data_IF_148251175715
#
_entry.id   IF_148251175715
#
_cell.length_a   1.000
_cell.length_b   1.000
_cell.length_c   1.000
_cell.angle_alpha   90.00
_cell.angle_beta   90.00
_cell.angle_gamma   90.00
#
_symmetry.space_group_name_H-M   'P 1'
#
loop_
_entity.id
_entity.type
_entity.pdbx_description
1 polymer ?
#
# COMPACT_ATOMS: atom_id res chain seq x y z
N UNK A 1 47.32 20.78 -39.15
CA UNK A 1 46.26 20.03 -38.20
C UNK A 1 44.87 20.39 -38.12
N UNK A 2 44.82 18.83 -38.36
CA UNK A 2 43.06 18.28 -38.71
C UNK A 2 42.10 19.25 -37.94
N UNK A 3 41.19 19.65 -38.70
CA UNK A 3 40.08 21.05 -37.57
C UNK A 3 39.02 19.13 -37.07
N UNK A 4 39.48 19.28 -35.29
CA UNK A 4 38.87 18.10 -34.67
C UNK A 4 37.35 18.33 -35.00
N UNK A 5 36.63 17.33 -35.63
CA UNK A 5 34.95 16.96 -35.62
C UNK A 5 34.21 16.93 -34.54
N UNK A 6 33.21 17.94 -34.17
CA UNK A 6 32.55 17.90 -33.41
C UNK A 6 31.79 16.78 -33.51
N UNK A 7 31.49 15.83 -32.24
CA UNK A 7 30.36 15.53 -32.30
C UNK A 7 29.14 15.26 -30.62
N UNK A 8 27.98 16.01 -30.85
CA UNK A 8 27.32 15.63 -29.72
C UNK A 8 25.96 14.59 -30.20
N UNK A 9 26.22 13.85 -28.65
CA UNK A 9 24.63 12.98 -28.60
C UNK A 9 23.78 13.32 -28.05
N UNK A 10 22.71 13.61 -28.59
CA UNK A 10 21.79 13.29 -27.66
C UNK A 10 20.95 11.81 -27.10
N UNK A 11 20.90 11.74 -25.75
CA UNK A 11 20.05 10.69 -25.40
C UNK A 11 18.82 10.58 -24.50
N UNK A 12 18.80 9.84 -24.18
CA UNK A 12 17.27 9.36 -23.37
C UNK A 12 17.53 9.47 -22.25
N UNK A 13 16.77 9.47 -21.24
CA UNK A 13 17.03 9.39 -19.75
C UNK A 13 17.55 8.28 -19.30
N UNK A 14 17.22 6.80 -20.01
CA UNK A 14 17.33 5.30 -20.38
C UNK A 14 18.97 5.60 -20.62
N UNK A 15 19.71 6.53 -21.66
CA UNK A 15 20.69 6.88 -22.36
C UNK A 15 20.87 6.28 -23.83
N UNK A 16 19.96 5.68 -23.83
CA UNK A 16 19.67 5.37 -25.95
C UNK A 16 19.93 6.84 -26.45
N UNK A 17 20.71 6.34 -27.35
CA UNK A 17 21.18 7.50 -28.31
C UNK A 17 19.74 7.84 -29.23
N UNK A 18 18.96 9.05 -29.31
CA UNK A 18 17.84 9.56 -30.15
C UNK A 18 18.21 9.92 -31.19
N UNK A 19 19.63 11.28 -30.95
CA UNK A 19 20.29 11.31 -32.50
C UNK A 19 21.80 11.85 -32.09
N UNK A 20 22.41 11.55 -33.29
CA UNK A 20 23.88 12.12 -33.52
C UNK A 20 24.37 13.07 -33.94
N UNK A 21 24.63 14.17 -34.18
CA UNK A 21 25.28 15.86 -34.56
C UNK A 21 26.64 15.27 -35.04
N UNK A 22 27.19 15.27 -36.25
CA UNK A 22 28.43 15.85 -36.60
C UNK A 22 28.42 16.67 -37.69
N UNK A 23 29.58 17.45 -36.91
CA UNK A 23 29.73 18.93 -37.63
C UNK A 23 30.80 18.41 -38.87
N UNK A 24 30.69 19.44 -39.84
CA UNK A 24 31.64 19.30 -40.95
C UNK A 24 32.65 20.09 -40.54
N UNK A 25 33.92 20.11 -41.48
CA UNK A 25 34.69 21.12 -41.78
C UNK A 25 33.81 22.25 -41.82
N UNK A 26 34.42 23.38 -40.90
CA UNK A 26 33.66 25.23 -41.65
C UNK A 26 34.61 25.26 -42.74
N UNK A 27 33.15 26.35 -43.72
CA UNK A 27 33.70 26.61 -44.70
C UNK A 27 34.13 27.94 -44.63
N UNK A 28 34.09 28.98 -46.29
CA UNK A 28 35.33 30.23 -46.20
C UNK A 28 34.42 30.97 -45.38
N UNK A 29 33.32 30.68 -45.16
CA UNK A 29 32.53 32.23 -44.33
C UNK A 29 32.65 31.61 -43.05
N UNK A 30 33.44 30.87 -42.35
CA UNK A 30 32.99 30.16 -41.14
C UNK A 30 32.23 29.16 -40.20
N UNK A 31 31.41 28.79 -41.11
CA UNK A 31 30.02 28.32 -40.71
C UNK A 31 30.42 26.84 -41.44
N UNK A 32 30.06 25.98 -40.24
CA UNK A 32 29.76 24.36 -40.45
C UNK A 32 28.47 23.77 -40.34
N UNK A 33 28.75 22.95 -41.38
CA UNK A 33 27.69 21.83 -41.36
C UNK A 33 27.09 20.95 -40.55
N UNK A 34 25.82 21.18 -40.04
CA UNK A 34 25.32 19.80 -38.66
C UNK A 34 24.67 18.28 -39.36
N UNK A 35 25.40 17.20 -39.30
CA UNK A 35 24.72 15.90 -40.23
C UNK A 35 24.31 15.60 -39.41
N UNK A 36 23.02 14.79 -39.32
CA UNK A 36 21.74 14.56 -38.23
C UNK A 36 22.27 12.71 -38.46
N UNK A 37 22.40 11.90 -37.51
CA UNK A 37 22.91 10.59 -37.97
C UNK A 37 21.27 10.26 -36.96
N UNK A 38 20.55 9.64 -37.25
CA UNK A 38 19.07 8.63 -36.37
C UNK A 38 19.61 7.41 -36.24
N UNK A 39 19.12 6.65 -35.01
CA UNK A 39 19.52 5.10 -34.98
C UNK A 39 18.63 4.81 -36.05
N UNK A 40 18.67 3.53 -37.07
CA UNK A 40 18.59 2.71 -37.51
C UNK A 40 17.22 2.26 -37.48
N UNK A 41 17.29 1.59 -35.78
CA UNK A 41 16.20 1.10 -35.51
C UNK A 41 14.92 1.97 -34.96
N UNK A 42 13.74 2.22 -35.77
CA UNK A 42 12.71 3.12 -36.24
C UNK A 42 12.07 1.89 -34.95
N UNK A 43 11.41 1.99 -33.83
CA UNK A 43 10.56 1.53 -33.27
C UNK A 43 9.45 0.74 -34.29
N UNK A 44 9.17 -0.63 -33.66
CA UNK A 44 8.76 -1.59 -34.83
C UNK A 44 6.70 -0.78 -34.35
N UNK A 45 5.90 -1.19 -35.48
CA UNK A 45 4.77 -0.67 -34.67
C UNK A 45 3.82 -1.04 -33.58
N UNK A 46 4.74 -2.91 -33.25
CA UNK A 46 4.06 -3.35 -32.43
C UNK A 46 4.82 -2.76 -31.04
N UNK A 47 6.07 -1.84 -31.01
CA UNK A 47 7.04 -1.23 -30.03
C UNK A 47 5.95 0.05 -29.72
N UNK A 48 5.79 0.69 -30.88
CA UNK A 48 5.17 2.12 -31.10
C UNK A 48 3.73 1.70 -30.51
N UNK A 49 3.18 0.87 -30.56
CA UNK A 49 1.74 0.90 -29.64
C UNK A 49 1.70 0.01 -27.87
N UNK A 50 3.08 -0.65 -27.86
CA UNK A 50 3.52 -0.97 -26.12
C UNK A 50 3.97 0.36 -25.49
N UNK A 51 4.55 1.05 -26.40
CA UNK A 51 4.46 2.67 -25.75
C UNK A 51 3.52 3.46 -25.08
N UNK A 52 2.11 2.98 -26.00
CA UNK A 52 0.97 3.12 -25.55
C UNK A 52 0.46 3.32 -23.88
N UNK A 53 1.13 1.84 -24.21
CA UNK A 53 1.37 1.25 -21.99
C UNK A 53 2.13 1.27 -21.36
N UNK A 54 3.54 1.49 -21.37
CA UNK A 54 4.40 1.50 -21.02
C UNK A 54 4.88 2.51 -20.47
N UNK A 55 5.57 3.01 -19.15
CA UNK A 55 6.34 4.02 -19.35
C UNK A 55 7.21 4.25 -20.01
N UNK A 56 7.76 5.61 -20.44
CA UNK A 56 9.08 6.04 -21.06
C UNK A 56 10.17 4.88 -20.30
N UNK A 57 11.20 4.93 -20.86
CA UNK A 57 12.11 4.33 -20.43
C UNK A 57 12.16 2.64 -19.79
N UNK A 58 11.05 2.11 -20.22
CA UNK A 58 10.73 1.04 -19.62
C UNK A 58 12.05 0.12 -20.48
N UNK A 59 12.51 -0.97 -19.46
CA UNK A 59 12.27 -1.01 -18.35
C UNK A 59 13.17 -0.77 -17.09
N UNK A 60 13.76 0.38 -17.56
CA UNK A 60 14.84 0.89 -16.62
C UNK A 60 14.09 2.04 -15.84
N UNK A 61 13.12 2.74 -15.86
CA UNK A 61 12.19 3.76 -15.56
C UNK A 61 11.49 3.19 -14.42
N UNK A 62 11.36 1.94 -14.43
CA UNK A 62 10.35 1.14 -13.29
C UNK A 62 11.16 0.07 -12.27
N UNK A 63 10.89 -0.64 -11.03
CA UNK A 63 11.15 -1.48 -10.33
C UNK A 63 10.81 -2.65 -11.18
N UNK A 64 11.71 -3.19 -10.69
CA UNK A 64 11.74 -5.15 -11.64
C UNK A 64 10.53 -5.98 -10.88
N UNK A 65 9.83 -5.49 -10.19
CA UNK A 65 8.47 -6.41 -9.91
C UNK A 65 7.39 -5.58 -10.32
N UNK A 66 7.37 -4.49 -11.35
CA UNK A 66 6.67 -4.05 -12.13
C UNK A 66 5.93 -5.13 -12.79
N UNK A 67 6.82 -5.15 -13.89
CA UNK A 67 5.87 -6.41 -15.00
C UNK A 67 5.03 -7.42 -14.47
N UNK A 68 5.73 -8.25 -13.60
CA UNK A 68 5.20 -9.32 -12.76
C UNK A 68 3.47 -9.08 -11.84
N UNK A 69 3.85 -8.11 -11.55
CA UNK A 69 2.72 -7.29 -10.78
C UNK A 69 1.53 -6.77 -11.97
N UNK A 70 1.84 -6.20 -12.88
CA UNK A 70 0.96 -5.92 -13.73
C UNK A 70 0.06 -6.85 -14.31
N UNK A 71 0.39 -7.88 -14.78
CA UNK A 71 0.20 -9.14 -15.53
C UNK A 71 -1.14 -9.59 -14.68
N UNK A 72 -0.67 -9.55 -13.11
CA UNK A 72 -1.50 -10.64 -12.53
C UNK A 72 -2.77 -9.42 -11.80
N UNK A 73 -2.59 -8.25 -12.13
CA UNK A 73 -3.30 -6.60 -11.65
C UNK A 73 -4.20 -6.65 -12.95
N UNK A 74 -3.74 -6.68 -14.49
CA UNK A 74 -4.61 -7.27 -15.23
C UNK A 74 -5.74 -8.34 -15.47
N UNK A 75 -4.94 -9.22 -15.05
CA UNK A 75 -6.33 -10.70 -14.60
C UNK A 75 -6.90 -10.33 -13.77
N UNK A 76 -6.54 -9.56 -12.44
CA UNK A 76 -7.50 -9.38 -11.77
C UNK A 76 -8.73 -8.38 -12.20
N UNK A 77 -7.93 -7.65 -12.85
CA UNK A 77 -8.98 -6.18 -12.77
C UNK A 77 -10.12 -7.12 -14.41
N UNK A 78 -9.53 -8.01 -15.31
CA UNK A 78 -10.28 -8.16 -16.35
C UNK A 78 -11.38 -9.35 -15.60
N UNK A 79 -11.14 -10.37 -14.34
CA UNK A 79 -12.13 -10.96 -13.56
C UNK A 79 -13.43 -10.24 -13.45
N UNK A 80 -12.72 -8.89 -12.41
CA UNK A 80 -13.39 -8.14 -11.79
C UNK A 80 -14.56 -7.52 -13.12
N UNK A 81 -14.36 -7.21 -13.94
CA UNK A 81 -14.95 -6.75 -14.62
C UNK A 81 -16.91 -7.71 -15.19
N UNK A 82 -15.58 -8.93 -15.37
CA UNK A 82 -17.03 -10.16 -15.99
C UNK A 82 -17.72 -10.37 -14.85
N UNK A 83 -17.20 -9.96 -13.34
CA UNK A 83 -18.15 -10.24 -12.42
C UNK A 83 -19.34 -9.07 -12.13
N UNK A 84 -18.37 -7.86 -12.36
CA UNK A 84 -19.00 -6.99 -12.19
C UNK A 84 -20.81 -6.77 -13.23
N UNK A 85 -20.87 -7.11 -14.14
CA UNK A 85 -21.75 -7.42 -15.40
C UNK A 85 -22.98 -8.43 -14.59
N UNK A 86 -22.50 -9.37 -14.52
CA UNK A 86 -23.18 -10.36 -13.60
C UNK A 86 -24.17 -9.62 -12.36
N UNK A 87 -23.28 -8.87 -11.34
CA UNK A 87 -23.73 -8.25 -10.17
C UNK A 87 -24.67 -7.61 -10.45
N UNK A 88 -24.34 -6.75 -11.57
CA UNK A 88 -24.67 -5.89 -12.19
C UNK A 88 -26.31 -5.97 -12.81
N UNK A 89 -26.77 -6.90 -13.54
CA UNK A 89 -27.59 -8.13 -13.59
C UNK A 89 -28.96 -8.45 -12.51
N UNK A 90 -28.18 -8.70 -11.38
CA UNK A 90 -29.10 -8.74 -10.31
C UNK A 90 -28.92 -7.64 -9.83
N UNK A 91 -28.71 -6.41 -9.22
CA UNK A 91 -29.33 -5.40 -9.17
C UNK A 91 -30.30 -4.48 -9.78
N UNK A 92 -30.18 -4.88 -11.24
CA UNK A 92 -31.34 -4.57 -11.87
C UNK A 92 -32.57 -4.77 -11.59
N UNK A 93 -32.90 -6.35 -11.40
CA UNK A 93 -34.02 -7.25 -11.51
C UNK A 93 -34.47 -6.66 -10.05
N UNK A 94 -33.20 -6.74 -9.07
CA UNK A 94 -33.88 -6.20 -7.55
C UNK A 94 -34.34 -5.09 -7.72
N UNK A 95 -33.95 -3.73 -8.44
CA UNK A 95 -34.76 -2.26 -8.40
C UNK A 95 -35.99 -2.38 -9.16
N UNK A 96 -35.80 -3.67 -9.82
CA UNK A 96 -37.22 -3.38 -10.60
C UNK A 96 -37.50 -3.37 -11.59
N UNK A 97 -36.27 -3.52 -12.72
CA UNK A 97 -36.06 -3.41 -13.96
C UNK A 97 -36.78 -4.39 -14.46
N UNK A 98 -37.95 -4.36 -15.47
CA UNK A 98 -38.48 -5.24 -16.36
C UNK A 98 -40.05 -5.70 -15.66
N UNK A 99 -40.12 -4.69 -14.52
CA UNK A 99 -41.42 -4.94 -13.73
C UNK A 99 -42.32 -3.77 -13.95
N UNK A 100 -43.56 -3.75 -14.45
CA UNK A 100 -44.58 -2.85 -14.77
C UNK A 100 -44.89 -1.89 -13.51
N UNK A 101 -44.84 -2.25 -12.38
CA UNK A 101 -45.36 -1.37 -11.08
C UNK A 101 -44.24 -1.15 -10.61
N UNK A 102 -43.34 -1.25 -11.03
CA UNK A 102 -41.99 -0.47 -10.17
C UNK A 102 -41.55 0.56 -10.36
N UNK A 103 -41.73 1.69 -9.05
CA UNK A 103 -41.18 2.76 -9.06
C UNK A 103 -40.05 3.60 -9.60
N UNK A 104 -39.87 4.39 -11.19
CA UNK A 104 -38.61 4.39 -11.07
C UNK A 104 -38.50 6.09 -10.28
N UNK A 105 -39.36 6.59 -9.46
CA UNK A 105 -38.54 7.28 -8.75
C UNK A 105 -38.25 6.70 -7.09
N UNK A 106 -38.60 5.41 -6.42
CA UNK A 106 -38.06 4.58 -5.40
C UNK A 106 -36.19 4.05 -5.58
N UNK A 107 -36.48 3.69 -7.05
CA UNK A 107 -34.91 3.44 -7.80
C UNK A 107 -34.30 4.32 -7.76
N UNK A 108 -34.83 5.70 -8.24
CA UNK A 108 -33.39 6.83 -7.85
C UNK A 108 -33.11 6.95 -6.52
N UNK A 109 -34.43 7.17 -5.26
CA UNK A 109 -33.94 7.83 -4.58
C UNK A 109 -33.13 6.44 -3.71
N UNK A 110 -33.35 5.36 -3.94
CA UNK A 110 -32.60 4.17 -3.61
C UNK A 110 -30.48 4.72 -3.84
N UNK A 111 -30.50 4.74 -5.11
CA UNK A 111 -29.39 5.04 -5.46
C UNK A 111 -28.50 6.68 -5.10
N UNK A 112 -29.73 7.31 -4.76
CA UNK A 112 -29.50 8.91 -3.44
C UNK A 112 -28.43 8.47 -2.32
N UNK A 113 -29.39 7.32 -2.00
CA UNK A 113 -29.24 7.33 0.01
C UNK A 113 -27.93 6.22 -0.48
N UNK A 114 -27.89 5.29 -1.08
CA UNK A 114 -26.75 5.08 -1.53
C UNK A 114 -25.44 5.78 -2.11
N UNK A 115 -25.01 6.24 -2.56
CA UNK A 115 -24.50 7.25 -2.59
C UNK A 115 -24.00 8.01 -1.96
N UNK A 116 -25.04 8.70 -1.08
CA UNK A 116 -25.26 9.35 0.46
C UNK A 116 -23.82 8.81 1.20
N UNK A 117 -24.78 7.34 1.68
CA UNK A 117 -23.85 6.28 2.78
C UNK A 117 -22.46 5.90 2.17
N UNK A 118 -22.45 5.30 0.67
CA UNK A 118 -20.51 5.53 0.12
C UNK A 118 -20.27 6.34 0.16
N UNK A 119 -20.37 7.61 0.26
CA UNK A 119 -19.59 9.15 0.36
C UNK A 119 -19.22 9.19 1.91
N UNK A 120 -20.36 9.02 2.86
CA UNK A 120 -20.26 9.05 4.12
C UNK A 120 -19.35 7.96 4.71
N UNK A 121 -18.85 6.57 4.16
CA UNK A 121 -18.26 5.76 4.35
C UNK A 121 -16.90 5.96 3.83
N UNK A 122 -16.41 6.40 2.25
CA UNK A 122 -15.34 7.06 2.28
C UNK A 122 -14.77 7.73 3.16
N UNK A 123 -15.18 9.08 3.43
CA UNK A 123 -14.90 9.68 4.31
C UNK A 123 -14.42 9.69 5.94
N UNK A 124 -15.28 8.56 6.27
CA UNK A 124 -14.82 8.17 7.86
C UNK A 124 -13.95 6.79 7.94
N UNK A 125 -13.79 6.12 6.51
CA UNK A 125 -12.63 5.23 6.43
C UNK A 125 -11.50 5.80 6.07
N UNK A 126 -11.25 7.05 5.36
CA UNK A 126 -10.17 7.26 4.75
C UNK A 126 -9.74 8.47 6.14
N UNK A 127 -10.18 8.71 6.98
CA UNK A 127 -10.50 9.67 8.18
C UNK A 127 -9.49 8.48 9.08
N UNK A 128 -10.08 7.35 9.34
CA UNK A 128 -9.94 6.27 10.65
C UNK A 128 -8.41 5.56 9.95
N UNK A 129 -8.05 4.74 8.86
CA UNK A 129 -7.13 4.32 8.18
C UNK A 129 -6.14 5.04 7.05
N UNK A 130 -6.18 6.57 7.07
CA UNK A 130 -5.58 7.28 6.03
C UNK A 130 -3.86 6.50 5.98
N UNK A 131 -3.75 7.21 7.52
CA UNK A 131 -2.11 6.67 7.82
C UNK A 131 -1.49 5.47 7.82
N UNK A 132 -2.54 4.48 7.64
CA UNK A 132 -1.93 3.39 7.57
C UNK A 132 -2.12 2.66 6.09
N UNK A 133 -2.25 3.42 5.33
CA UNK A 133 -2.58 2.64 3.86
C UNK A 133 -1.53 2.69 2.91
N UNK A 134 -0.24 3.50 3.19
CA UNK A 134 0.89 3.57 2.84
C UNK A 134 2.11 2.38 3.57
N UNK A 135 2.00 2.28 4.73
CA UNK A 135 3.06 1.19 5.42
C UNK A 135 2.17 0.31 5.04
N UNK A 136 1.15 -0.40 4.97
CA UNK A 136 0.19 -1.55 5.00
C UNK A 136 -0.29 -1.92 3.16
N UNK A 137 0.05 -1.41 1.78
CA UNK A 137 -0.54 -0.82 0.99
C UNK A 137 -1.17 -2.18 0.58
N UNK A 138 -0.07 -3.48 0.74
CA UNK A 138 -0.35 -5.22 0.32
C UNK A 138 -1.56 -5.20 0.92
N UNK A 139 -2.11 -5.33 1.90
CA UNK A 139 -2.79 -5.50 2.97
C UNK A 139 -4.12 -4.71 2.34
N UNK A 140 -3.89 -3.37 2.08
CA UNK A 140 -5.36 -2.86 1.74
C UNK A 140 -5.86 -3.15 0.42
N UNK A 141 -4.29 -3.87 -0.72
CA UNK A 141 -4.64 -4.17 -1.83
C UNK A 141 -5.81 -4.99 -2.01
N UNK A 142 -5.22 -6.03 -1.41
CA UNK A 142 -5.98 -7.42 -0.85
C UNK A 142 -7.17 -7.44 -0.03
N UNK A 143 -7.53 -6.57 0.92
CA UNK A 143 -8.67 -5.66 1.15
C UNK A 143 -10.00 -5.44 0.63
N UNK A 144 -9.17 -4.53 -0.12
CA UNK A 144 -10.22 -3.62 -1.30
C UNK A 144 -10.61 -4.31 -2.28
N UNK A 145 -10.45 -5.73 -2.66
CA UNK A 145 -10.94 -6.49 -3.18
C UNK A 145 -11.82 -7.56 -2.40
N UNK A 146 -11.48 -7.67 -1.12
CA UNK A 146 -12.34 -8.73 -0.23
C UNK A 146 -13.64 -8.06 0.22
N UNK A 147 -13.84 -6.73 -0.10
CA UNK A 147 -14.81 -5.31 0.01
C UNK A 147 -15.64 -5.82 -0.87
N UNK A 148 -14.85 -5.67 -2.13
CA UNK A 148 -15.85 -5.31 -3.53
C UNK A 148 -16.32 -6.50 -3.56
N UNK A 149 -15.72 -8.40 -3.76
CA UNK A 149 -16.10 -9.34 -3.67
C UNK A 149 -17.44 -9.54 -2.80
N UNK A 150 -17.60 -8.81 -1.40
CA UNK A 150 -18.36 -9.26 -0.86
C UNK A 150 -19.60 -8.52 -0.98
N UNK A 151 -19.22 -7.21 -1.74
CA UNK A 151 -20.45 -6.23 -2.84
C UNK A 151 -20.90 -7.20 -3.73
N UNK A 152 -20.14 -7.47 -4.41
CA UNK A 152 -20.73 -8.84 -5.62
C UNK A 152 -21.60 -9.73 -5.05
N UNK A 153 -21.21 -10.50 -4.56
CA UNK A 153 -21.91 -11.76 -3.55
C UNK A 153 -23.00 -10.84 -2.98
N UNK A 154 -23.31 -10.05 -2.28
CA UNK A 154 -24.24 -9.13 -2.05
C UNK A 154 -25.55 -8.79 -2.76
N UNK A 155 -24.55 -8.37 -3.59
CA UNK A 155 -25.80 -7.96 -5.28
C UNK A 155 -26.26 -8.99 -5.99
N UNK A 156 -25.57 -10.17 -5.86
CA UNK A 156 -26.13 -10.99 -6.51
C UNK A 156 -27.20 -12.26 -5.33
N UNK A 157 -26.80 -12.11 -4.24
CA UNK A 157 -27.80 -12.19 -3.24
C UNK A 157 -29.55 -11.35 -2.71
N UNK A 158 -28.79 -10.27 -3.51
CA UNK A 158 -30.04 -9.77 -2.84
C UNK A 158 -31.64 -9.87 -4.11
N UNK A 159 -31.97 -10.24 -4.94
CA UNK A 159 -33.16 -11.37 -5.74
C UNK A 159 -33.75 -12.03 -4.49
N UNK A 160 -32.96 -12.93 -3.63
CA UNK A 160 -33.45 -13.37 -2.83
C UNK A 160 -34.25 -13.36 -1.50
N UNK A 161 -33.64 -12.18 -1.14
CA UNK A 161 -34.16 -10.94 -0.07
C UNK A 161 -35.92 -10.87 0.15
N UNK A 162 -36.60 -10.47 0.94
CA UNK A 162 -37.61 -10.01 1.40
C UNK A 162 -37.14 -8.54 0.64
N UNK A 163 -38.51 -8.16 0.37
CA UNK A 163 -38.26 -6.69 -0.34
C UNK A 163 -37.57 -5.35 0.98
N UNK A 164 -38.49 -6.03 1.86
CA UNK A 164 -37.62 -4.73 2.90
C UNK A 164 -36.42 -4.53 2.93
N UNK A 165 -35.64 -6.03 2.90
CA UNK A 165 -33.87 -6.24 2.97
C UNK A 165 -33.24 -5.88 2.25
N UNK A 166 -34.29 -6.04 0.71
CA UNK A 166 -33.78 -5.63 -0.45
C UNK A 166 -32.50 -4.30 -0.06
N UNK A 167 -33.36 -3.18 0.15
CA UNK A 167 -32.74 -1.76 0.15
C UNK A 167 -31.72 -1.67 1.47
N UNK A 168 -31.53 -2.07 2.04
CA UNK A 168 -30.30 -2.39 2.91
C UNK A 168 -29.48 -3.18 2.61
N UNK A 169 -29.63 -4.54 2.14
CA UNK A 169 -28.71 -5.08 1.39
C UNK A 169 -27.72 -4.21 0.34
N UNK A 170 -28.60 -3.77 -0.64
CA UNK A 170 -28.22 -2.83 -1.78
C UNK A 170 -27.05 -1.75 -0.67
N UNK A 171 -27.91 -0.82 -0.10
CA UNK A 171 -27.11 0.19 0.66
C UNK A 171 -26.06 -0.25 1.18
N UNK A 172 -25.54 -1.19 1.89
CA UNK A 172 -24.65 -1.86 2.50
C UNK A 172 -23.47 -2.51 1.62
N UNK A 173 -24.09 -2.65 0.62
CA UNK A 173 -23.48 -3.19 -1.12
C UNK A 173 -22.53 -1.91 -1.47
N UNK A 174 -23.43 -0.76 -1.61
CA UNK A 174 -23.02 0.50 -2.03
C UNK A 174 -21.77 1.14 -1.00
N UNK A 175 -21.89 0.95 0.36
CA UNK A 175 -20.80 1.15 1.26
C UNK A 175 -19.50 0.40 0.94
N UNK A 176 -19.63 -1.10 0.96
CA UNK A 176 -18.58 -2.13 0.95
C UNK A 176 -17.72 -1.27 -0.47
N UNK A 177 -18.39 -1.20 -1.80
CA UNK A 177 -17.75 -0.93 -2.93
C UNK A 177 -17.26 0.64 -2.67
N UNK A 178 -17.81 1.61 -1.80
CA UNK A 178 -16.90 2.63 -1.74
C UNK A 178 -15.95 2.70 -0.49
N UNK A 179 -16.07 1.92 0.29
CA UNK A 179 -14.67 1.53 1.02
C UNK A 179 -13.80 0.39 -0.37
N UNK A 180 -13.67 -0.02 -0.44
CA UNK A 180 -12.85 -0.93 -1.42
C UNK A 180 -12.33 0.54 -2.17
N UNK A 181 -12.82 1.25 -3.05
CA UNK A 181 -12.57 2.12 -3.94
C UNK A 181 -11.36 3.21 -2.92
N UNK A 182 -11.32 3.33 -1.55
CA UNK A 182 -10.47 4.14 -0.95
C UNK A 182 -9.60 3.22 -0.67
N UNK A 183 -9.51 1.86 -0.12
CA UNK A 183 -8.42 1.10 0.15
C UNK A 183 -7.91 0.66 -1.08
N UNK A 184 -8.35 0.64 -2.36
CA UNK A 184 -7.77 0.38 -3.66
C UNK A 184 -7.23 1.51 -4.37
N UNK A 185 -7.32 2.48 -4.43
CA UNK A 185 -7.23 4.22 -4.72
C UNK A 185 -5.76 4.13 -4.08
N UNK A 186 -5.89 4.27 -2.45
CA UNK A 186 -4.78 4.67 -1.30
C UNK A 186 -3.38 3.57 -1.63
N UNK A 187 -3.78 2.12 -1.47
CA UNK A 187 -2.83 1.23 -1.88
C UNK A 187 -1.85 1.59 -3.61
N UNK A 188 -2.78 1.41 -4.65
CA UNK A 188 -2.45 1.89 -5.64
C UNK A 188 -1.35 3.29 -5.95
N UNK A 189 -1.78 4.24 -5.22
CA UNK A 189 -0.88 5.46 -5.01
C UNK A 189 0.68 5.36 -4.25
N UNK A 190 0.21 4.26 -3.20
CA UNK A 190 1.63 4.06 -2.50
C UNK A 190 1.95 2.77 -3.47
N UNK A 191 1.94 2.16 -4.51
CA UNK A 191 2.32 0.85 -5.32
C UNK A 191 3.05 1.80 -6.43
N UNK A 192 2.55 2.35 -7.19
CA UNK A 192 2.97 3.47 -8.02
C UNK A 192 4.05 3.90 -7.64
N UNK A 193 4.27 4.60 -6.63
CA UNK A 193 5.18 5.55 -5.69
C UNK A 193 6.27 4.47 -4.94
N UNK A 194 6.23 2.99 -5.37
CA UNK A 194 7.25 2.28 -5.11
C UNK A 194 8.14 2.05 -6.86
N UNK A 195 7.26 1.87 -7.84
CA UNK A 195 7.39 1.51 -8.98
C UNK A 195 8.27 2.57 -9.63
N UNK A 196 7.77 3.58 -9.52
CA UNK A 196 8.53 4.54 -10.40
C UNK A 196 9.73 5.09 -9.97
N UNK A 197 10.64 4.99 -10.67
CA UNK A 197 12.36 5.18 -10.52
C UNK A 197 13.16 6.67 -10.71
N UNK A 198 12.61 7.55 -11.76
CA UNK A 198 12.84 8.51 -12.52
C UNK A 198 11.95 10.17 -11.96
N UNK A 199 11.61 9.44 -10.98
CA UNK A 199 9.98 10.45 -10.36
C UNK A 199 9.08 10.67 -11.44
N UNK A 200 8.89 9.72 -12.49
CA UNK A 200 8.00 9.52 -13.92
C UNK A 200 6.88 8.87 -13.16
N UNK A 201 6.36 9.35 -11.54
CA UNK A 201 5.31 8.67 -10.93
C UNK A 201 3.99 9.32 -11.87
N UNK A 202 3.99 10.52 -12.54
CA UNK A 202 2.60 11.27 -13.30
C UNK A 202 2.17 10.44 -14.52
N UNK A 203 3.68 10.45 -15.13
CA UNK A 203 3.13 9.12 -16.47
C UNK A 203 2.88 7.87 -15.98
N UNK A 204 3.92 7.08 -14.67
CA UNK A 204 3.39 6.23 -14.56
C UNK A 204 2.00 5.19 -14.67
N UNK A 205 1.03 6.24 -13.88
CA UNK A 205 -0.01 6.37 -13.14
C UNK A 205 -0.65 6.71 -14.86
N UNK A 206 -0.49 7.60 -15.43
CA UNK A 206 -1.36 7.74 -16.76
C UNK A 206 -1.43 6.23 -17.68
N UNK A 207 0.06 5.37 -17.66
CA UNK A 207 0.08 4.60 -18.33
C UNK A 207 -0.58 3.41 -17.68
N UNK A 208 -0.70 3.61 -16.30
CA UNK A 208 -1.09 2.07 -15.81
C UNK A 208 -2.73 2.16 -16.07
N UNK A 209 -3.38 3.38 -15.32
CA UNK A 209 -5.21 4.09 -15.83
C UNK A 209 -5.20 3.40 -17.91
N UNK A 210 -4.02 3.46 -18.55
CA UNK A 210 -4.77 2.96 -20.05
C UNK A 210 -4.35 1.55 -19.88
N UNK A 211 -3.59 0.90 -19.01
CA UNK A 211 -3.33 -0.56 -19.43
C UNK A 211 -5.09 -1.45 -18.22
N UNK A 212 -5.55 -0.26 -17.84
CA UNK A 212 -6.99 -0.81 -17.03
C UNK A 212 -7.97 -0.27 -17.53
N UNK A 213 -8.32 0.37 -18.28
CA UNK A 213 -9.03 1.19 -19.41
C UNK A 213 -9.38 0.00 -20.40
N UNK A 214 -7.85 -0.48 -21.21
CA UNK A 214 -8.17 -1.49 -22.29
C UNK A 214 -8.60 -3.00 -21.69
N UNK A 215 -8.05 -3.47 -20.25
CA UNK A 215 -8.15 -4.41 -19.88
C UNK A 215 -9.68 -4.79 -19.55
N UNK A 216 -10.19 -3.56 -18.63
CA UNK A 216 -11.89 -3.33 -18.53
C UNK A 216 -12.31 -3.20 -19.95
N UNK A 217 -12.03 -2.67 -21.00
CA UNK A 217 -13.17 -2.93 -22.21
C UNK A 217 -12.70 -4.11 -22.75
N UNK A 218 -11.99 -4.69 -23.36
CA UNK A 218 -12.11 -6.29 -23.04
C UNK A 218 -12.37 -7.36 -22.60
N UNK A 219 -12.70 -6.85 -21.05
CA UNK A 219 -13.21 -7.97 -20.07
C UNK A 219 -14.78 -7.23 -20.22
N UNK A 220 -14.99 -6.29 -20.19
CA UNK A 220 -16.97 -5.63 -20.65
C UNK A 220 -17.25 -6.46 -21.98
N UNK A 221 -16.50 -6.56 -22.76
CA UNK A 221 -16.80 -6.86 -23.90
C UNK A 221 -17.44 -8.49 -24.00
N UNK A 222 -15.99 -9.14 -23.34
CA UNK A 222 -15.40 -10.23 -23.40
C UNK A 222 -17.05 -11.18 -22.22
N UNK A 223 -17.39 -10.00 -21.24
CA UNK A 223 -18.41 -10.36 -20.25
C UNK A 223 -19.22 -10.39 -20.65
N UNK A 224 -19.81 -9.03 -22.02
CA UNK A 224 -20.91 -9.39 -22.30
C UNK A 224 -22.15 -10.35 -22.99
N UNK A 225 -21.14 -10.93 -23.60
CA UNK A 225 -20.58 -12.22 -24.26
C UNK A 225 -20.98 -13.77 -23.46
N UNK A 226 -19.94 -13.71 -22.63
CA UNK A 226 -20.39 -14.26 -21.76
C UNK A 226 -21.86 -15.00 -20.57
N UNK A 227 -22.28 -13.60 -20.07
CA UNK A 227 -23.32 -13.33 -19.56
C UNK A 227 -24.41 -13.48 -20.04
N UNK A 228 -24.60 -13.50 -21.62
CA UNK A 228 -25.10 -13.58 -22.52
C UNK A 228 -26.06 -15.31 -22.41
N UNK A 229 -25.22 -16.03 -22.51
CA UNK A 229 -25.20 -17.34 -22.10
C UNK A 229 -25.66 -17.93 -20.79
N UNK A 230 -25.22 -17.58 -19.93
CA UNK A 230 -25.51 -17.60 -18.23
C UNK A 230 -26.84 -17.36 -17.78
N UNK A 231 -27.91 -18.01 -18.17
CA UNK A 231 -29.29 -17.88 -17.37
C UNK A 231 -29.93 -18.85 -16.44
N UNK A 232 -29.02 -19.60 -15.96
CA UNK A 232 -30.08 -20.29 -14.72
C UNK A 232 -29.01 -19.79 -13.83
N UNK A 233 -29.74 -20.08 -11.97
CA UNK A 233 -28.87 -20.06 -11.42
C UNK A 233 -27.74 -20.36 -10.92
N UNK A 234 -27.67 -21.38 -11.10
CA UNK A 234 -26.49 -22.44 -10.78
C UNK A 234 -25.39 -22.30 -11.63
N UNK A 235 -25.39 -21.68 -12.93
CA UNK A 235 -24.53 -21.24 -13.84
C UNK A 235 -23.71 -19.68 -13.30
N UNK A 236 -25.17 -19.37 -12.53
CA UNK A 236 -24.72 -17.67 -12.12
C UNK A 236 -23.62 -18.05 -11.46
N UNK A 237 -24.00 -18.60 -9.86
CA UNK A 237 -23.52 -19.21 -8.95
C UNK A 237 -22.14 -19.41 -9.15
N UNK A 238 -22.43 -20.39 -10.20
CA UNK A 238 -20.61 -21.30 -10.64
C UNK A 238 -19.84 -20.49 -11.39
N UNK A 239 -19.88 -19.76 -12.41
CA UNK A 239 -19.34 -18.73 -12.66
C UNK A 239 -19.15 -17.39 -11.88
N UNK A 240 -19.84 -16.71 -11.24
CA UNK A 240 -19.25 -15.77 -9.61
C UNK A 240 -18.52 -16.41 -8.90
N UNK A 241 -18.22 -17.29 -8.36
CA UNK A 241 -17.69 -17.95 -7.58
C UNK A 241 -16.55 -18.30 -8.25
N UNK A 242 -16.05 -18.99 -9.44
CA UNK A 242 -14.97 -19.01 -10.67
C UNK A 242 -14.40 -17.89 -10.42
N UNK A 243 -14.84 -16.99 -11.02
CA UNK A 243 -14.05 -15.63 -11.21
C UNK A 243 -13.84 -14.88 -9.94
N UNK A 244 -14.54 -14.63 -8.97
CA UNK A 244 -14.02 -14.64 -7.74
C UNK A 244 -12.64 -15.70 -7.07
N UNK A 245 -12.83 -16.50 -7.35
CA UNK A 245 -11.58 -17.37 -7.10
C UNK A 245 -10.15 -16.75 -7.74
N UNK A 246 -10.79 -16.11 -9.23
CA UNK A 246 -9.61 -15.99 -9.96
C UNK A 246 -9.16 -14.43 -9.32
N UNK A 247 -10.24 -13.31 -9.28
CA UNK A 247 -9.95 -12.25 -8.75
C UNK A 247 -8.94 -12.29 -7.80
N UNK A 248 -9.63 -13.00 -6.63
CA UNK A 248 -8.67 -12.80 -5.04
C UNK A 248 -7.22 -13.48 -5.25
N UNK A 249 -7.58 -14.47 -6.02
CA UNK A 249 -6.01 -15.32 -6.07
C UNK A 249 -4.86 -14.48 -7.07
N UNK A 250 -5.25 -13.82 -8.07
CA UNK A 250 -4.54 -12.79 -9.00
C UNK A 250 -4.17 -11.70 -8.08
N UNK A 251 -4.60 -10.91 -7.41
CA UNK A 251 -4.35 -9.84 -6.75
C UNK A 251 -3.64 -10.66 -5.42
N UNK A 252 -3.48 -11.78 -5.10
CA UNK A 252 -2.57 -12.13 -4.20
C UNK A 252 -1.23 -12.48 -4.62
N UNK A 253 -1.36 -12.85 -5.92
CA UNK A 253 -0.11 -13.19 -6.86
C UNK A 253 0.56 -11.52 -7.05
N UNK A 254 -0.63 -10.90 -7.23
CA UNK A 254 0.09 -9.45 -7.58
C UNK A 254 1.13 -8.76 -6.38
N UNK A 255 0.26 -8.58 -5.55
CA UNK A 255 1.09 -8.26 -4.03
C UNK A 255 2.19 -8.79 -3.87
N UNK A 256 1.94 -10.34 -3.59
CA UNK A 256 3.02 -10.79 -3.07
C UNK A 256 4.08 -10.50 -4.41
N UNK A 257 4.12 -10.52 -5.24
CA UNK A 257 5.31 -10.04 -6.38
C UNK A 257 6.22 -8.81 -5.76
N UNK A 258 5.14 -7.94 -5.33
CA UNK A 258 6.06 -6.97 -5.09
C UNK A 258 7.04 -6.93 -4.23
N UNK A 259 8.36 -6.03 -4.04
CA UNK A 259 9.46 -6.13 -2.98
C UNK A 259 9.89 -5.44 -2.47
N UNK A 260 8.51 -4.55 -2.04
CA UNK A 260 8.65 -2.68 -1.08
C UNK A 260 9.74 -2.51 -0.26
N UNK A 261 10.36 -1.20 -0.55
CA UNK A 261 11.96 -1.11 -0.07
C UNK A 261 11.58 -0.24 1.09
N UNK A 262 10.24 -0.34 1.73
CA UNK A 262 10.31 0.29 2.95
C UNK A 262 10.36 -0.42 4.48
N UNK A 263 10.25 -0.17 5.28
CA UNK A 263 10.31 -0.67 6.89
C UNK A 263 9.29 -0.47 7.52
N UNK A 264 7.94 -1.50 6.93
CA UNK A 264 6.77 -1.10 7.91
C UNK A 264 7.40 -2.46 9.16
N UNK A 265 6.35 -2.04 9.84
CA UNK A 265 7.05 -3.20 11.34
C UNK A 265 7.32 -4.17 10.96
N UNK A 266 6.39 -5.25 10.34
CA UNK A 266 6.78 -6.64 9.80
C UNK A 266 8.02 -6.59 9.14
N UNK A 267 8.04 -6.07 8.30
CA UNK A 267 9.26 -6.16 7.18
C UNK A 267 10.77 -5.83 8.13
N UNK A 268 10.82 -4.93 9.16
CA UNK A 268 11.55 -4.29 10.14
C UNK A 268 11.69 -5.48 11.03
N UNK A 269 10.56 -5.88 11.66
CA UNK A 269 10.86 -7.09 12.26
C UNK A 269 11.57 -8.68 12.43
N UNK A 270 11.35 -8.60 10.66
CA UNK A 270 12.13 -9.89 9.65
C UNK A 270 13.41 -9.20 9.81
N UNK A 271 13.85 -7.95 8.95
CA UNK A 271 14.91 -7.37 9.02
C UNK A 271 15.63 -7.55 10.46
N UNK A 272 15.32 -7.40 11.42
CA UNK A 272 16.14 -7.67 12.84
C UNK A 272 16.16 -8.88 13.11
N UNK A 273 15.63 -9.99 12.99
CA UNK A 273 15.82 -10.97 13.09
C UNK A 273 16.84 -11.74 12.09
N UNK A 274 17.01 -11.02 10.75
CA UNK A 274 17.98 -11.53 9.97
C UNK A 274 19.76 -11.38 10.21
N UNK A 275 19.51 -9.85 11.02
CA UNK A 275 21.19 -9.15 11.36
C UNK A 275 21.26 -9.79 12.60
N UNK A 276 20.38 -10.07 13.60
CA UNK A 276 20.77 -10.70 14.70
C UNK A 276 20.89 -12.11 14.60
N UNK A 277 20.41 -13.18 14.32
CA UNK A 277 20.05 -14.74 14.16
C UNK A 277 21.20 -15.00 13.32
N UNK A 278 21.09 -14.43 11.75
CA UNK A 278 21.86 -14.50 10.70
C UNK A 278 23.42 -14.12 10.78
N UNK A 279 22.77 -12.71 10.88
CA UNK A 279 24.08 -11.97 10.68
C UNK A 279 24.70 -11.76 9.12
N UNK A 280 23.31 -11.21 8.60
CA UNK A 280 23.39 -11.67 6.89
C UNK A 280 22.39 -10.35 6.39
N UNK A 281 22.77 -9.33 5.52
CA UNK A 281 21.77 -7.88 5.41
C UNK A 281 21.49 -8.29 4.29
N UNK A 282 19.52 -8.62 4.49
CA UNK A 282 18.55 -9.33 3.87
C UNK A 282 18.04 -8.09 2.74
N UNK A 283 17.81 -8.35 1.45
CA UNK A 283 17.28 -7.53 0.34
C UNK A 283 15.69 -7.57 0.37
N UNK A 284 15.25 -6.82 0.09
CA UNK A 284 13.92 -6.64 0.28
C UNK A 284 12.79 -7.68 -0.66
N UNK A 285 13.77 -8.19 -1.59
CA UNK A 285 12.95 -9.24 -2.26
C UNK A 285 13.31 -10.81 -1.03
N UNK A 286 14.22 -10.86 -0.25
CA UNK A 286 14.13 -11.86 0.65
C UNK A 286 13.25 -11.79 1.75
N UNK A 287 12.92 -10.39 1.58
CA UNK A 287 11.93 -10.31 3.05
C UNK A 287 10.48 -10.28 2.52
N UNK A 288 10.45 -9.92 1.30
CA UNK A 288 8.89 -10.25 0.62
C UNK A 288 8.68 -11.63 0.35
N UNK A 289 9.80 -12.38 0.48
CA UNK A 289 9.31 -13.62 0.30
C UNK A 289 8.39 -14.56 1.67
N UNK A 290 8.66 -13.85 3.35
CA UNK A 290 8.78 -14.06 4.15
C UNK A 290 7.50 -13.14 4.95
N UNK A 291 7.91 -12.28 4.47
CA UNK A 291 6.21 -11.34 4.51
C UNK A 291 5.02 -12.24 4.56
N UNK A 292 3.89 -11.14 5.57
CA UNK A 292 2.28 -11.71 5.52
C UNK A 292 1.56 -10.62 4.55
N UNK A 293 0.63 -11.04 3.80
CA UNK A 293 -0.22 -9.68 3.67
C UNK A 293 -1.00 -9.39 4.36
N UNK A 294 -1.85 -10.16 5.75
CA UNK A 294 -2.49 -9.67 6.45
C UNK A 294 -1.64 -9.81 7.70
N UNK A 295 -1.34 -9.15 8.55
CA UNK A 295 -0.67 -8.86 9.63
C UNK A 295 -1.49 -8.24 10.92
N UNK A 296 -1.28 -8.43 12.28
CA UNK A 296 -2.08 -7.87 13.60
C UNK A 296 -1.38 -6.33 13.49
N UNK A 297 -1.63 -5.19 13.51
CA UNK A 297 -0.81 -4.07 13.83
C UNK A 297 -0.45 -3.79 15.40
N UNK A 298 0.85 -3.80 15.03
CA UNK A 298 1.92 -3.62 16.18
C UNK A 298 2.17 -4.93 17.01
N UNK A 299 1.69 -6.22 16.32
CA UNK A 299 2.88 -7.16 16.66
C UNK A 299 4.10 -7.41 17.07
N UNK A 300 4.46 -7.98 17.82
CA UNK A 300 5.82 -8.18 17.89
C UNK A 300 6.33 -9.77 17.99
N UNK A 301 6.55 -9.90 16.58
CA UNK A 301 7.17 -11.49 16.34
C UNK A 301 8.70 -12.05 16.91
N UNK A 302 8.78 -13.52 17.35
CA UNK A 302 10.03 -13.91 17.77
C UNK A 302 10.68 -14.31 16.28
N UNK A 303 11.72 -14.77 16.00
CA UNK A 303 12.46 -15.37 14.86
C UNK A 303 11.79 -16.73 15.01
N UNK A 304 10.83 -17.40 15.23
CA UNK A 304 10.44 -18.44 15.47
C UNK A 304 8.94 -18.67 15.33
N UNK A 305 8.71 -17.25 14.38
CA UNK A 305 7.29 -16.45 14.23
C UNK A 305 6.42 -16.78 15.23
N UNK A 306 6.41 -16.84 16.25
CA UNK A 306 5.76 -16.59 17.87
C UNK A 306 5.37 -15.08 17.82
N UNK A 307 3.99 -14.82 18.36
CA UNK A 307 3.91 -13.81 18.92
C UNK A 307 4.12 -13.60 19.99
N UNK A 308 5.11 -12.41 20.55
CA UNK A 308 5.10 -12.57 22.11
C UNK A 308 5.00 -11.21 22.77
N UNK A 309 4.51 -10.32 22.02
CA UNK A 309 3.47 -9.23 22.77
C UNK A 309 3.27 -8.08 21.55
N UNK A 310 2.98 -6.92 21.46
CA UNK A 310 2.45 -5.65 21.36
C UNK A 310 3.03 -4.68 21.62
N UNK A 311 3.54 -4.11 20.41
CA UNK A 311 4.03 -2.33 20.72
C UNK A 311 3.36 -1.13 19.74
N UNK A 312 2.95 -0.34 20.47
CA UNK A 312 2.26 1.06 19.77
C UNK A 312 3.18 2.10 19.54
N UNK A 313 3.23 2.55 18.46
CA UNK A 313 4.10 3.68 18.37
C UNK A 313 3.36 4.87 18.12
N UNK A 314 3.68 6.05 18.14
CA UNK A 314 3.28 7.20 17.81
C UNK A 314 1.81 7.87 18.89
N UNK A 315 1.98 6.94 20.25
CA UNK A 315 0.86 7.07 20.93
C UNK A 315 0.90 7.98 21.88
N UNK A 316 -0.38 8.24 22.58
CA UNK A 316 -0.19 9.48 23.64
C UNK A 316 0.66 8.99 24.94
N UNK A 317 1.34 9.61 25.17
CA UNK A 317 2.33 9.69 26.68
C UNK A 317 1.10 9.47 27.98
N UNK A 318 -0.12 10.04 27.78
CA UNK A 318 -1.19 9.16 28.47
C UNK A 318 -1.49 7.91 29.14
N UNK A 319 -1.65 7.35 28.26
CA UNK A 319 -1.38 5.66 28.15
C UNK A 319 -0.22 5.37 28.93
N UNK A 320 1.20 5.55 29.10
CA UNK A 320 2.23 5.16 29.78
C UNK A 320 1.97 5.81 31.12
N UNK A 321 1.92 7.17 31.10
CA UNK A 321 1.70 7.60 32.78
C UNK A 321 0.24 7.23 33.07
N UNK A 322 -0.63 6.46 33.12
CA UNK A 322 -2.14 6.06 33.41
C UNK A 322 -1.68 4.51 33.79
N UNK A 323 -0.39 4.10 33.31
CA UNK A 323 -0.07 2.66 33.61
C UNK A 323 0.72 2.19 34.72
N UNK A 324 1.25 3.90 34.68
CA UNK A 324 2.26 3.94 36.19
C UNK A 324 1.74 3.97 37.42
N UNK A 325 0.28 4.53 37.32
CA UNK A 325 -0.68 5.34 38.30
C UNK A 325 -0.96 3.82 40.02
N UNK A 326 -0.15 4.27 40.74
CA UNK A 326 -0.31 3.15 41.98
C UNK A 326 -1.90 3.10 41.80
N UNK A 327 -1.68 1.14 42.64
CA UNK A 327 -2.89 1.10 42.77
C UNK A 327 -3.90 1.64 44.21
N UNK A 328 -3.24 2.24 44.91
CA UNK A 328 -3.61 2.96 46.01
C UNK A 328 -4.24 4.22 45.71
N UNK A 329 -4.17 4.65 44.64
CA UNK A 329 -4.44 6.15 43.81
C UNK A 329 -5.63 5.91 42.51
N UNK A 330 -5.90 4.66 42.35
CA UNK A 330 -6.82 4.73 41.35
C UNK A 330 -8.58 4.63 42.13
N UNK A 331 -8.52 4.98 43.05
CA UNK A 331 -9.60 5.32 43.60
C UNK A 331 -10.10 6.59 43.88
N UNK A 332 -9.39 7.50 43.75
CA UNK A 332 -8.90 9.15 44.03
C UNK A 332 -9.89 9.64 42.64
N UNK A 333 -10.75 10.38 43.05
CA UNK A 333 -11.27 11.07 41.77
C UNK A 333 -10.34 11.80 40.60
N UNK A 334 -10.13 10.94 39.64
CA UNK A 334 -9.30 11.80 38.55
C UNK A 334 -10.15 12.68 37.38
N UNK A 335 -9.97 13.47 37.48
CA UNK A 335 -11.02 14.31 36.43
C UNK A 335 -10.66 13.69 34.85
N UNK A 336 -11.15 14.13 34.08
CA UNK A 336 -10.48 14.04 32.41
C UNK A 336 -9.10 14.91 32.32
N UNK A 337 -9.21 15.72 33.21
CA UNK A 337 -8.30 16.93 32.48
C UNK A 337 -6.66 17.07 33.67
N UNK A 338 -6.77 15.59 34.73
CA UNK A 338 -5.66 15.34 35.66
C UNK A 338 -5.43 13.83 35.58
N UNK A 339 -4.35 13.33 35.93
CA UNK A 339 -3.33 12.15 36.08
C UNK A 339 -2.47 12.04 37.42
N UNK A 340 -2.35 11.41 37.50
CA UNK A 340 -1.61 11.20 39.10
C UNK A 340 -0.61 10.14 38.37
N UNK A 341 0.38 10.63 38.77
CA UNK A 341 1.91 9.76 38.50
C UNK A 341 3.06 9.40 39.23
N UNK A 342 3.59 8.16 39.79
CA UNK A 342 4.45 8.07 40.78
C UNK A 342 5.94 9.35 40.41
N UNK A 343 5.90 9.84 40.73
CA UNK A 343 7.29 10.80 40.66
C UNK A 343 8.41 10.57 40.44
N UNK A 344 8.98 9.44 41.16
CA UNK A 344 10.33 8.41 40.80
C UNK A 344 10.48 7.51 39.58
N UNK A 345 9.23 7.35 39.05
CA UNK A 345 9.06 6.46 38.03
C UNK A 345 9.10 7.91 36.69
N UNK A 346 8.15 8.99 37.30
CA UNK A 346 8.01 10.12 35.86
C UNK A 346 9.90 10.23 35.79
N UNK A 347 10.62 10.75 37.32
CA UNK A 347 11.58 11.42 37.23
C UNK A 347 12.76 9.78 36.19
N UNK A 348 12.71 8.60 36.34
CA UNK A 348 13.45 7.92 36.06
C UNK A 348 13.30 7.62 34.45
N UNK A 349 11.81 7.53 34.09
CA UNK A 349 11.43 7.82 32.27
C UNK A 349 12.10 8.98 31.85
N UNK A 350 12.36 9.76 32.51
CA UNK A 350 12.66 11.55 31.98
C UNK A 350 14.12 11.14 32.15
N UNK A 351 14.98 10.85 32.73
CA UNK A 351 16.52 10.58 32.60
C UNK A 351 16.76 9.59 32.04
N UNK A 352 16.11 8.16 31.96
CA UNK A 352 16.45 7.41 30.67
C UNK A 352 16.68 8.04 29.31
N UNK A 353 15.20 8.93 28.92
CA UNK A 353 15.22 9.35 28.13
C UNK A 353 15.51 10.46 27.08
N UNK A 354 16.75 11.21 28.32
CA UNK A 354 17.54 12.38 28.34
C UNK A 354 18.19 11.95 27.10
N UNK A 355 18.53 13.08 25.80
CA UNK A 355 19.08 12.77 25.07
C UNK A 355 19.01 12.44 23.52
N UNK A 356 17.54 11.07 23.57
CA UNK A 356 16.95 10.59 22.73
C UNK A 356 15.72 10.67 22.29
N UNK A 357 15.76 10.68 20.89
CA UNK A 357 14.39 11.32 20.07
C UNK A 357 13.37 10.59 20.68
N UNK A 358 12.76 9.19 21.51
CA UNK A 358 11.67 8.82 21.39
C UNK A 358 11.97 8.18 23.06
N UNK A 359 10.70 7.54 23.33
CA UNK A 359 10.49 7.28 24.76
C UNK A 359 9.82 6.01 24.88
N UNK A 360 10.73 4.67 24.94
CA UNK A 360 10.03 3.56 25.44
C UNK A 360 9.24 3.38 26.55
N UNK A 361 8.26 2.92 26.88
CA UNK A 361 7.02 2.60 27.88
C UNK A 361 7.04 1.28 28.08
N UNK A 362 6.97 0.42 28.84
CA UNK A 362 6.62 -0.76 29.23
C UNK A 362 5.29 -0.68 29.96
N UNK A 363 3.85 -1.11 29.12
CA UNK A 363 2.77 -1.03 30.10
C UNK A 363 2.53 -2.43 30.75
N UNK A 364 1.27 -2.65 31.98
CA UNK A 364 1.35 -3.75 32.17
C UNK A 364 0.57 -4.90 31.25
N UNK A 365 1.14 -6.43 31.93
CA UNK A 365 0.74 -7.37 30.79
C UNK A 365 2.07 -7.81 30.37
N UNK A 366 2.05 -8.86 29.50
CA UNK A 366 2.93 -9.32 28.62
C UNK A 366 3.26 -8.95 27.55
N UNK A 367 4.63 -8.78 27.60
CA UNK A 367 5.29 -7.79 26.18
C UNK A 367 4.43 -6.65 25.55
N UNK A 368 3.93 -6.04 26.36
CA UNK A 368 3.08 -4.16 25.90
C UNK A 368 3.65 -3.23 25.62
N UNK A 369 4.34 -2.89 24.87
CA UNK A 369 5.60 -1.99 24.50
C UNK A 369 4.77 -0.83 23.72
N UNK A 370 4.78 1.10 24.36
CA UNK A 370 4.47 2.07 23.65
C UNK A 370 5.73 2.79 23.45
N UNK A 371 5.51 2.90 21.83
CA UNK A 371 6.99 3.97 21.80
C UNK A 371 6.07 5.32 21.52
N UNK A 372 6.81 6.43 22.44
CA UNK A 372 6.05 7.71 22.55
C UNK A 372 7.49 8.39 22.07
N UNK A 373 6.96 9.46 20.12
CA UNK A 373 7.67 10.15 19.67
C UNK A 373 7.90 11.43 20.41
N UNK A 374 9.36 12.33 20.03
CA UNK A 374 9.70 13.60 20.68
C UNK A 374 9.43 14.32 19.31
N UNK A 375 9.73 15.33 19.25
CA UNK A 375 9.71 16.51 18.38
C UNK A 375 11.09 15.93 17.55
N UNK A 376 10.60 16.07 15.96
CA UNK A 376 11.92 16.41 15.56
C UNK A 376 12.57 14.62 15.23
N UNK A 377 11.96 13.70 15.55
CA UNK A 377 11.55 12.24 15.10
C UNK A 377 12.18 12.17 13.79
N UNK A 378 12.97 11.30 13.10
CA UNK A 378 13.51 10.53 11.82
C UNK A 378 12.94 9.51 11.97
N UNK A 379 12.70 8.90 10.59
CA UNK A 379 12.05 7.60 10.50
C UNK A 379 12.95 6.39 11.48
N UNK A 380 14.65 6.86 10.54
CA UNK A 380 15.64 6.14 11.62
C UNK A 380 15.37 5.58 12.90
N UNK A 381 15.48 6.81 13.64
CA UNK A 381 14.73 6.79 14.95
C UNK A 381 13.76 5.77 15.91
N UNK A 382 12.78 6.07 14.94
CA UNK A 382 11.76 4.68 15.14
C UNK A 382 11.84 3.64 14.72
N UNK A 383 12.36 3.01 13.67
CA UNK A 383 13.05 1.77 13.14
C UNK A 383 14.02 1.52 14.48
N UNK A 384 15.14 2.41 15.27
CA UNK A 384 15.69 2.37 16.48
C UNK A 384 14.81 1.81 17.39
N UNK A 385 13.49 2.44 17.64
CA UNK A 385 12.75 2.44 18.60
C UNK A 385 11.59 0.83 18.88
N UNK A 386 11.37 0.56 17.66
CA UNK A 386 10.99 -0.75 17.16
C UNK A 386 12.02 -2.09 17.43
N UNK A 387 13.26 -1.57 16.75
CA UNK A 387 14.32 -2.38 17.28
C UNK A 387 14.43 -2.66 18.74
N UNK A 388 14.44 -1.72 19.72
CA UNK A 388 14.76 -1.89 21.27
C UNK A 388 13.17 -2.13 21.65
N UNK A 389 12.01 -2.31 21.15
CA UNK A 389 11.15 -3.19 21.82
C UNK A 389 10.85 -4.23 21.39
N UNK A 390 11.57 -4.76 20.38
CA UNK A 390 12.35 -6.72 20.25
C UNK A 390 12.69 -6.75 20.78
N UNK A 391 13.90 -6.24 21.14
CA UNK A 391 15.06 -6.82 21.62
C UNK A 391 14.70 -6.68 23.61
N UNK A 392 13.92 -5.62 23.87
CA UNK A 392 13.15 -5.86 25.33
C UNK A 392 12.15 -6.76 25.32
N UNK A 393 11.80 -7.20 24.60
CA UNK A 393 10.73 -8.83 24.33
C UNK A 393 11.47 -9.67 24.47
N UNK A 394 12.99 -9.71 23.29
CA UNK A 394 13.44 -11.15 23.34
C UNK A 394 14.16 -11.06 24.99
N UNK A 395 14.49 -10.09 25.85
CA UNK A 395 14.86 -10.22 27.23
C UNK A 395 16.39 -10.45 26.88
N UNK A 396 16.73 -9.33 25.75
CA UNK A 396 17.97 -9.03 25.77
C UNK A 396 18.78 -7.41 26.72
N UNK A 397 19.78 -7.80 27.39
CA UNK A 397 20.62 -6.84 28.45
C UNK A 397 20.54 -5.65 27.71
N UNK A 398 20.17 -4.67 28.30
CA UNK A 398 20.99 -3.22 27.70
C UNK A 398 20.00 -3.13 26.56
N UNK A 399 18.28 -3.48 25.63
CA UNK A 399 17.73 -3.25 24.62
C UNK A 399 18.23 -2.26 23.60
N UNK A 400 18.45 -0.92 24.65
CA UNK A 400 18.80 0.30 24.18
C UNK A 400 19.70 0.57 23.35
N UNK A 401 21.44 0.07 23.97
CA UNK A 401 22.31 0.13 23.56
C UNK A 401 22.37 -1.06 22.52
N UNK A 402 21.48 -1.76 22.56
CA UNK A 402 22.23 -2.85 21.47
C UNK A 402 21.17 -2.46 20.46
N UNK A 403 19.96 -1.78 20.32
CA UNK A 403 19.03 -1.43 18.92
C UNK A 403 20.06 -0.43 18.03
N UNK A 404 20.50 0.76 19.17
CA UNK A 404 21.61 1.92 18.39
C UNK A 404 22.64 1.19 18.00
N UNK A 405 23.25 0.35 18.70
CA UNK A 405 24.76 -0.56 17.73
C UNK A 405 24.12 -0.99 16.43
N UNK A 406 23.41 -1.80 16.65
CA UNK A 406 22.69 -3.06 15.37
C UNK A 406 22.52 -1.50 14.71
N UNK A 407 21.46 -0.68 15.03
CA UNK A 407 21.33 0.16 13.41
C UNK A 407 22.62 0.73 12.83
N UNK A 408 23.17 1.28 13.99
CA UNK A 408 24.51 2.28 13.73
C UNK A 408 25.37 1.23 12.83
N UNK A 409 25.57 0.13 13.13
CA UNK A 409 26.35 -0.55 12.30
C UNK A 409 26.10 -1.05 11.30
N UNK A 410 24.44 -1.88 10.42
CA UNK A 410 24.08 -2.04 9.46
C UNK A 410 23.78 -1.22 8.50
N UNK A 411 23.08 0.36 9.40
CA UNK A 411 22.65 1.79 8.26
C UNK A 411 22.90 1.61 6.63
N UNK A 412 24.12 1.43 6.63
CA UNK A 412 24.97 1.90 5.30
C UNK A 412 24.73 0.74 4.23
N UNK A 413 24.92 -0.49 4.68
CA UNK A 413 25.05 -1.89 4.56
C UNK A 413 23.27 -2.16 3.70
N UNK A 414 22.40 -1.39 4.94
CA UNK A 414 20.70 -1.71 4.47
C UNK A 414 20.66 -0.97 3.01
N UNK A 415 20.92 0.31 3.19
CA UNK A 415 20.48 1.30 2.02
C UNK A 415 21.30 0.83 1.23
N UNK A 416 22.68 0.48 1.23
CA UNK A 416 23.09 -0.72 -0.22
C UNK A 416 22.14 -1.78 -0.53
N UNK A 417 21.47 -2.60 -0.01
CA UNK A 417 20.72 -3.55 -0.11
C UNK A 417 19.66 -3.07 -0.82
N UNK A 418 19.61 -1.65 -0.70
CA UNK A 418 18.19 -0.74 -1.18
C UNK A 418 16.92 -0.66 -0.29
N UNK A 419 17.37 -0.77 0.66
CA UNK A 419 15.92 -0.44 1.83
C UNK A 419 16.09 1.07 1.80
N UNK A 420 14.97 1.73 2.14
CA UNK A 420 14.57 3.00 2.55
C UNK A 420 14.33 3.12 3.78
N UNK A 421 15.05 4.26 4.66
CA UNK A 421 15.20 4.38 5.96
C UNK A 421 14.85 6.08 6.19
N UNK A 422 14.33 6.40 4.69
CA UNK A 422 13.56 7.73 5.11
C UNK A 422 12.54 7.77 4.76
N UNK A 423 11.80 7.18 4.36
CA UNK A 423 10.21 7.30 4.74
C UNK A 423 9.79 6.42 5.82
N UNK A 424 9.20 7.21 6.45
CA UNK A 424 8.04 6.76 7.62
C UNK A 424 7.42 5.41 7.65
N UNK A 425 7.53 4.33 7.23
CA UNK A 425 6.47 3.41 7.50
C UNK A 425 5.97 2.52 8.59
N UNK A 426 6.69 3.05 9.57
CA UNK A 426 6.29 2.29 11.48
C UNK A 426 4.89 2.74 11.57
N UNK A 427 4.82 3.76 11.19
CA UNK A 427 3.47 4.92 11.82
C UNK A 427 1.98 4.85 10.98
N UNK A 428 1.41 3.89 11.66
CA UNK A 428 -0.07 3.15 11.05
C UNK A 428 -0.96 4.30 11.18
N UNK A 429 -1.06 4.73 12.49
CA UNK A 429 -1.92 5.66 12.75
C UNK A 429 -1.80 6.67 13.26
N UNK A 430 -2.63 8.38 13.31
CA UNK A 430 -2.79 9.38 13.38
C UNK A 430 -1.40 9.58 14.67
N UNK A 431 0.05 10.01 14.86
CA UNK A 431 0.83 9.85 16.04
C UNK A 431 1.01 11.54 16.65
N UNK A 432 1.26 11.23 18.11
CA UNK A 432 1.02 12.54 18.76
C UNK A 432 3.01 12.62 18.98
N UNK A 433 3.19 13.35 19.08
CA UNK A 433 4.75 14.60 19.63
C UNK A 433 4.67 14.73 20.77
N UNK A 434 6.14 14.51 21.68
CA UNK A 434 5.94 15.32 22.97
C UNK A 434 7.43 16.25 23.01
N UNK A 435 7.33 17.12 23.26
CA UNK A 435 8.65 18.24 23.90
C UNK A 435 8.48 17.64 25.16
N UNK A 436 9.91 17.81 25.93
CA UNK A 436 10.32 17.58 27.41
C UNK A 436 11.31 18.91 27.36
#
# INVERSE_FOLDING_TARGET
>A
MAKERLEIAESDEAGNIITTYISSPSDQAGVSRIDLILPKDTKSLWQTTLDCFLPVGYPQSVTDDYLEYQIYDSLQAFSSSIVSILSSRAVLSTVGVGDAEASPTAALMLSILQDCAGRIATILFAHRFGTAFEPECKMYRLLADVLNDTSFVLNCLTPVFPKSIQFVALSFSSVLRSLCGVAAGSAKASLSAHFAKWGNLAELNAKDSSQETVISLVGMMFGSLVVSYIVTPIATWTALVLLLSVHLETNRRAVRAVKMRTLNRQRATLVYHQLTKHERIPTPFEISRQERIFEYDGVLRSADDKIMGHCHVGGSIKRLLSSTTPKSAEHAPSSKLSLRVDNVVLNDLLQRTQGRKYILGRLPGRHQYEIILKEGVKPEDILEAWWQALASAEGIDKPDAFAQQLLQKHRDALVAACWDLDIGALETRPSVRVRI
#
